data_IF_594557074289
#
_entry.id   IF_594557074289
#
_cell.length_a   1.000
_cell.length_b   1.000
_cell.length_c   1.000
_cell.angle_alpha   90.00
_cell.angle_beta   90.00
_cell.angle_gamma   90.00
#
_symmetry.space_group_name_H-M   'P 1'
#
loop_
_entity.id
_entity.type
_entity.pdbx_description
1 polymer ?
#
# COMPACT_ATOMS: atom_id res chain seq x y z
N UNK A 1 21.96 -51.08 11.36
CA UNK A 1 20.97 -50.16 12.20
C UNK A 1 21.23 -48.87 11.24
N UNK A 2 20.49 -48.79 10.54
CA UNK A 2 20.04 -47.47 8.86
C UNK A 2 19.63 -46.45 10.02
N UNK A 3 20.10 -45.56 10.39
CA UNK A 3 19.31 -43.68 10.94
C UNK A 3 19.65 -42.92 9.75
N UNK A 4 18.36 -42.75 9.18
CA UNK A 4 18.46 -41.65 8.12
C UNK A 4 18.51 -40.29 8.18
N UNK A 5 19.46 -39.75 7.51
CA UNK A 5 19.31 -38.62 7.11
C UNK A 5 18.57 -38.22 6.27
N UNK A 6 17.56 -37.34 6.27
CA UNK A 6 16.40 -36.76 5.33
C UNK A 6 16.57 -35.43 5.01
N UNK A 7 17.04 -35.12 4.41
CA UNK A 7 16.69 -33.86 3.60
C UNK A 7 15.66 -33.02 3.39
N UNK A 8 15.53 -32.16 4.42
CA UNK A 8 14.24 -31.23 4.29
C UNK A 8 13.86 -30.05 4.15
N UNK A 9 14.07 -30.40 2.45
CA UNK A 9 13.83 -29.34 1.05
C UNK A 9 12.96 -28.08 1.88
N UNK A 10 13.19 -26.89 2.10
CA UNK A 10 12.11 -25.79 2.28
C UNK A 10 11.52 -25.77 0.59
N UNK A 11 10.25 -25.40 1.06
CA UNK A 11 8.71 -25.15 0.50
C UNK A 11 9.33 -24.65 -1.32
N UNK A 12 9.33 -25.39 -2.18
CA UNK A 12 9.92 -25.27 -3.30
C UNK A 12 8.72 -23.83 -3.99
N UNK A 13 9.32 -22.69 -4.07
CA UNK A 13 8.64 -21.39 -5.24
C UNK A 13 8.28 -22.31 -6.62
N UNK A 14 7.14 -23.10 -7.11
CA UNK A 14 6.85 -23.29 -7.87
C UNK A 14 5.71 -22.42 -8.13
N UNK A 15 5.66 -21.31 -8.35
CA UNK A 15 4.61 -20.54 -8.95
C UNK A 15 5.07 -20.81 -10.60
N UNK A 16 4.61 -21.67 -11.21
CA UNK A 16 4.22 -22.18 -12.31
C UNK A 16 3.88 -20.77 -13.04
N UNK A 17 5.06 -20.36 -14.04
CA UNK A 17 4.73 -19.51 -14.97
C UNK A 17 4.44 -20.29 -16.29
N UNK A 18 3.17 -19.77 -16.47
CA UNK A 18 1.87 -20.15 -17.67
C UNK A 18 1.73 -19.14 -18.63
N UNK A 19 2.87 -19.17 -19.67
CA UNK A 19 3.20 -18.13 -20.62
C UNK A 19 1.61 -18.99 -21.56
N UNK A 20 0.61 -18.78 -20.66
CA UNK A 20 -0.62 -19.38 -21.83
C UNK A 20 -1.20 -17.76 -21.98
N UNK A 21 -0.91 -17.42 -22.89
CA UNK A 21 -1.86 -16.67 -24.05
C UNK A 21 -3.49 -16.19 -24.44
N UNK A 22 -4.13 -15.69 -22.72
CA UNK A 22 -5.63 -15.34 -22.45
C UNK A 22 -5.60 -14.54 -23.64
N UNK A 23 -6.17 -14.59 -24.50
CA UNK A 23 -6.42 -13.33 -25.14
C UNK A 23 -7.75 -12.58 -24.65
N UNK A 24 -7.02 -11.60 -23.72
CA UNK A 24 -8.18 -10.59 -23.58
C UNK A 24 -8.44 -9.73 -24.33
N UNK A 25 -9.92 -10.14 -24.04
CA UNK A 25 -10.77 -9.51 -25.35
C UNK A 25 -10.14 -7.87 -25.15
N UNK A 26 -9.58 -6.88 -25.89
CA UNK A 26 -9.08 -5.56 -25.65
C UNK A 26 -10.20 -5.14 -26.27
N UNK A 27 -11.52 -4.90 -25.79
CA UNK A 27 -12.62 -4.12 -26.34
C UNK A 27 -11.88 -2.80 -26.53
N UNK A 28 -11.83 -2.23 -28.01
CA UNK A 28 -11.50 -0.94 -28.03
C UNK A 28 -11.68 0.61 -27.54
N UNK A 29 -11.32 0.96 -26.26
CA UNK A 29 -12.46 2.47 -25.74
C UNK A 29 -12.37 1.94 -24.60
N UNK A 30 -12.45 0.52 -23.77
CA UNK A 30 -12.58 0.63 -22.33
C UNK A 30 -11.78 0.13 -21.31
N UNK A 31 -10.75 0.58 -20.87
CA UNK A 31 -9.29 0.69 -19.72
C UNK A 31 -10.13 0.32 -18.57
N UNK A 32 -9.71 -0.70 -17.63
CA UNK A 32 -9.79 -0.51 -16.51
C UNK A 32 -8.68 -0.95 -15.59
N UNK A 33 -8.54 0.16 -14.27
CA UNK A 33 -7.28 0.31 -13.41
C UNK A 33 -8.42 -0.19 -12.15
N UNK A 34 -6.83 -1.25 -11.55
CA UNK A 34 -7.00 -2.44 -10.51
C UNK A 34 -5.72 -0.69 -9.17
N UNK A 35 -7.08 -0.83 -8.66
CA UNK A 35 -6.85 0.18 -6.96
C UNK A 35 -6.82 -0.36 -6.15
N UNK A 36 -5.68 -0.75 -5.35
CA UNK A 36 -5.34 -0.67 -4.10
C UNK A 36 -4.29 0.40 -3.45
N UNK A 37 -4.28 1.25 -3.42
CA UNK A 37 -3.95 2.59 -2.64
C UNK A 37 -4.64 3.56 -2.65
N UNK A 38 -4.24 4.87 -2.59
CA UNK A 38 -4.95 5.98 -2.90
C UNK A 38 -5.82 5.78 -3.79
N UNK A 39 -6.12 5.32 -4.64
CA UNK A 39 -7.52 5.08 -5.95
C UNK A 39 -8.65 4.32 -5.03
N UNK A 40 -8.32 4.09 -4.14
CA UNK A 40 -9.73 3.27 -3.12
C UNK A 40 -10.64 4.39 -2.65
N UNK A 41 -9.62 5.73 -2.53
CA UNK A 41 -10.69 6.63 -1.54
C UNK A 41 -10.48 8.03 -2.50
N UNK A 42 -9.31 8.48 -3.42
CA UNK A 42 -9.08 9.17 -4.13
C UNK A 42 -8.62 9.58 -5.65
N UNK A 43 -9.64 8.99 -6.36
CA UNK A 43 -8.70 8.49 -7.85
C UNK A 43 -7.95 9.56 -8.49
N UNK A 44 -8.91 10.77 -8.53
CA UNK A 44 -7.88 12.18 -8.46
C UNK A 44 -8.04 12.10 -10.51
N UNK A 45 -9.32 11.45 -10.79
CA UNK A 45 -9.78 11.33 -12.31
C UNK A 45 -10.69 11.06 -12.54
N UNK A 46 -11.66 11.05 -13.60
CA UNK A 46 -12.95 10.80 -14.31
C UNK A 46 -13.18 9.24 -14.66
N UNK A 47 -14.48 8.28 -13.75
CA UNK A 47 -14.45 7.17 -14.75
C UNK A 47 -15.94 7.28 -14.82
N UNK A 48 -15.77 6.13 -15.31
CA UNK A 48 -17.83 5.61 -15.55
C UNK A 48 -18.38 4.49 -14.65
N UNK A 49 -17.14 3.87 -14.48
CA UNK A 49 -17.70 2.57 -13.42
C UNK A 49 -16.79 2.35 -12.39
N UNK A 50 -16.78 1.41 -11.50
CA UNK A 50 -16.27 1.23 -10.39
C UNK A 50 -16.56 -0.29 -9.81
N UNK A 51 -15.40 -1.50 -9.26
CA UNK A 51 -16.05 -2.62 -8.71
C UNK A 51 -15.22 -2.90 -7.85
N UNK A 52 -15.85 -3.09 -6.74
CA UNK A 52 -14.74 -3.67 -5.75
C UNK A 52 -14.28 -5.38 -5.43
N UNK A 53 -13.46 -5.64 -5.25
CA UNK A 53 -12.77 -6.93 -6.07
C UNK A 53 -10.95 -6.82 -5.28
N UNK A 54 -10.96 -8.35 -5.17
CA UNK A 54 -9.66 -8.59 -4.96
C UNK A 54 -9.11 -9.43 -6.22
N UNK A 55 -7.56 -9.38 -6.17
CA UNK A 55 -6.78 -10.11 -6.95
C UNK A 55 -5.94 -11.13 -6.42
N UNK A 56 -5.49 -12.23 -7.25
CA UNK A 56 -4.81 -13.31 -6.20
C UNK A 56 -3.52 -13.49 -6.50
N UNK A 57 -2.57 -14.50 -5.53
CA UNK A 57 -1.14 -14.27 -5.64
C UNK A 57 -0.41 -12.98 -5.18
N UNK A 58 -1.00 -12.21 -4.82
CA UNK A 58 -0.41 -10.91 -4.76
C UNK A 58 -0.73 -9.93 -3.11
N UNK A 59 -0.09 -9.58 -2.21
CA UNK A 59 -0.31 -9.02 -0.80
C UNK A 59 -0.21 -7.66 -0.89
N UNK A 60 -0.62 -7.08 -0.31
CA UNK A 60 -0.56 -5.24 -0.44
C UNK A 60 0.77 -5.06 0.82
N UNK A 61 1.70 -4.75 0.35
CA UNK A 61 2.82 -4.29 1.31
C UNK A 61 3.27 -2.51 1.39
N UNK A 62 3.56 -2.08 2.36
CA UNK A 62 3.95 -0.57 2.71
C UNK A 62 5.03 -0.51 2.67
N UNK A 63 6.19 -1.03 1.75
CA UNK A 63 7.68 -1.50 1.26
C UNK A 63 7.87 -0.31 0.63
N UNK A 64 7.01 0.79 0.24
CA UNK A 64 7.24 1.91 -0.93
C UNK A 64 7.06 3.45 -0.39
N UNK A 65 9.04 3.96 -0.19
CA UNK A 65 8.86 5.17 0.20
C UNK A 65 7.78 6.28 -0.62
N UNK A 66 7.19 7.17 0.20
CA UNK A 66 7.27 8.42 -0.44
C UNK A 66 7.79 9.42 -0.04
N UNK A 67 8.44 10.66 -1.02
CA UNK A 67 9.65 11.73 -0.41
C UNK A 67 8.90 13.37 -1.06
N UNK A 68 7.58 13.15 -1.77
CA UNK A 68 7.31 14.48 -2.29
C UNK A 68 5.43 13.78 -2.16
N UNK A 69 5.02 13.14 -1.17
CA UNK A 69 3.70 13.25 -0.93
C UNK A 69 3.62 12.97 0.56
N UNK A 70 3.79 11.64 0.93
CA UNK A 70 3.57 11.98 2.41
C UNK A 70 5.26 11.63 3.43
N UNK A 71 5.91 11.69 2.78
CA UNK A 71 7.20 12.26 3.54
C UNK A 71 8.32 13.09 2.95
N UNK A 72 9.15 13.65 2.93
CA UNK A 72 10.02 14.45 2.30
C UNK A 72 11.61 13.39 2.30
N UNK A 73 12.55 14.09 1.79
CA UNK A 73 13.76 13.66 0.72
C UNK A 73 14.55 13.15 1.97
N UNK A 74 14.65 13.69 2.99
CA UNK A 74 15.45 13.00 4.28
C UNK A 74 14.58 11.94 5.51
N UNK A 75 13.17 12.08 5.25
CA UNK A 75 12.31 11.15 6.00
C UNK A 75 10.98 11.38 5.34
N UNK A 76 11.63 10.35 4.30
CA UNK A 76 10.15 9.43 3.67
C UNK A 76 8.94 9.06 4.67
N UNK A 77 7.92 9.02 3.88
CA UNK A 77 6.76 8.47 4.46
C UNK A 77 6.72 6.66 3.69
N UNK A 78 5.50 6.18 4.17
CA UNK A 78 5.82 4.95 3.58
C UNK A 78 3.69 4.30 2.94
N UNK A 79 3.59 4.23 1.85
CA UNK A 79 2.61 4.27 1.24
C UNK A 79 2.60 2.70 0.63
N UNK A 80 1.19 2.27 0.34
CA UNK A 80 0.85 1.11 0.04
C UNK A 80 1.37 1.06 -1.72
N UNK A 81 1.82 -0.10 -2.00
CA UNK A 81 2.22 0.00 -3.49
C UNK A 81 1.71 -1.00 -3.99
N UNK A 82 1.68 -0.60 -5.22
CA UNK A 82 1.01 -0.76 -6.71
C UNK A 82 0.44 0.57 -7.51
N UNK A 83 0.30 0.39 -8.75
CA UNK A 83 -0.32 1.76 -9.72
C UNK A 83 0.93 2.81 -9.70
N UNK A 84 1.30 2.78 -11.10
CA UNK A 84 1.52 4.34 -12.04
C UNK A 84 0.14 5.05 -11.60
N UNK A 85 0.42 6.72 -11.76
CA UNK A 85 0.33 7.60 -12.10
C UNK A 85 0.85 8.76 -10.81
N UNK A 86 1.23 8.23 -10.16
CA UNK A 86 2.28 9.59 -9.06
C UNK A 86 3.00 9.03 -8.00
N UNK A 87 4.15 9.83 -7.41
CA UNK A 87 5.37 8.96 -7.39
C UNK A 87 6.18 7.81 -7.96
N UNK A 88 7.16 8.34 -8.60
CA UNK A 88 8.28 7.85 -9.23
C UNK A 88 8.26 6.36 -8.83
N UNK A 89 8.82 5.85 -9.94
CA UNK A 89 9.30 4.15 -10.28
C UNK A 89 8.47 3.16 -9.79
N UNK A 90 7.44 3.08 -10.58
CA UNK A 90 6.30 1.89 -10.88
C UNK A 90 6.95 1.34 -11.97
N UNK A 91 7.59 0.10 -11.98
CA UNK A 91 8.73 -0.71 -12.55
C UNK A 91 7.73 -1.95 -14.07
N UNK A 92 6.84 -2.19 -13.20
CA UNK A 92 6.00 -2.84 -13.85
C UNK A 92 4.57 -2.48 -13.66
N UNK A 93 3.81 -3.26 -15.00
CA UNK A 93 2.66 -3.03 -15.36
C UNK A 93 1.91 -4.63 -15.61
N UNK A 94 1.29 -4.79 -15.37
CA UNK A 94 0.29 -6.57 -15.49
C UNK A 94 -1.22 -6.10 -16.00
N UNK A 95 -1.56 -7.33 -16.50
CA UNK A 95 -3.17 -7.32 -16.14
C UNK A 95 -3.46 -8.54 -15.57
N UNK A 96 -4.74 -8.14 -14.78
CA UNK A 96 -5.21 -9.18 -14.00
C UNK A 96 -6.75 -9.17 -14.12
N UNK A 97 -7.41 -10.50 -13.29
CA UNK A 97 -8.93 -10.66 -13.29
C UNK A 97 -8.90 -10.05 -11.62
N UNK A 98 -9.78 -9.00 -12.11
CA UNK A 98 -10.13 -9.01 -10.86
C UNK A 98 -11.34 -9.34 -10.20
N UNK A 99 -11.57 -10.33 -8.44
CA UNK A 99 -12.58 -11.02 -8.74
C UNK A 99 -13.26 -10.60 -7.59
N UNK A 100 -14.49 -11.02 -7.50
CA UNK A 100 -15.64 -10.44 -6.36
C UNK A 100 -16.33 -11.91 -5.94
N UNK A 101 -16.12 -11.94 -4.20
CA UNK A 101 -16.47 -12.93 -3.28
C UNK A 101 -18.02 -12.35 -2.84
N UNK A 102 -19.00 -13.29 -3.38
CA UNK A 102 -20.50 -13.36 -2.77
C UNK A 102 -20.67 -14.58 -2.35
N UNK A 103 -21.72 -14.61 -1.02
CA UNK A 103 -21.45 -15.71 -0.39
C UNK A 103 -20.82 -17.21 -0.52
N UNK A 104 -19.53 -16.83 -0.06
CA UNK A 104 -18.04 -17.65 -0.48
C UNK A 104 -17.94 -17.99 -2.13
N UNK A 105 -18.74 -17.61 -3.16
CA UNK A 105 -18.62 -17.96 -4.30
C UNK A 105 -17.72 -16.73 -4.66
N UNK A 106 -16.34 -17.13 -5.92
CA UNK A 106 -15.45 -16.29 -6.34
C UNK A 106 -16.58 -16.30 -7.46
N UNK A 107 -15.99 -15.19 -8.12
CA UNK A 107 -16.13 -15.02 -9.84
C UNK A 107 -15.13 -13.85 -10.26
N UNK A 108 -14.97 -14.17 -11.70
CA UNK A 108 -14.32 -12.48 -12.53
C UNK A 108 -15.20 -12.13 -12.51
N UNK A 109 -14.93 -10.81 -11.86
CA UNK A 109 -15.83 -9.36 -12.19
C UNK A 109 -15.71 -8.96 -13.59
N UNK A 110 -14.16 -8.43 -13.75
CA UNK A 110 -13.72 -7.28 -14.54
C UNK A 110 -12.22 -8.83 -15.28
N UNK A 111 -11.70 -8.46 -16.15
CA UNK A 111 -10.63 -9.16 -16.79
C UNK A 111 -9.69 -8.12 -17.26
N UNK A 112 -8.65 -8.69 -17.63
CA UNK A 112 -7.34 -7.69 -17.75
C UNK A 112 -7.54 -5.98 -17.30
N UNK A 113 -7.61 -6.34 -15.93
CA UNK A 113 -7.55 -5.09 -15.10
C UNK A 113 -6.05 -4.44 -15.04
N UNK A 114 -5.81 -3.52 -15.82
CA UNK A 114 -4.22 -2.65 -15.54
C UNK A 114 -3.87 -2.71 -14.47
N UNK A 115 -2.95 -3.63 -13.73
CA UNK A 115 -2.41 -3.04 -12.55
C UNK A 115 -1.08 -2.89 -12.73
N UNK A 116 -0.41 -1.81 -11.83
CA UNK A 116 1.46 -1.27 -11.70
C UNK A 116 1.33 -1.94 -10.42
N UNK A 117 2.96 -2.31 -10.62
CA UNK A 117 3.45 -2.88 -9.05
C UNK A 117 5.20 -2.03 -9.37
N UNK A 118 4.90 -1.35 -8.43
CA UNK A 118 6.49 -1.29 -7.66
C UNK A 118 7.66 -2.18 -7.34
N UNK A 119 8.33 -2.78 -7.83
CA UNK A 119 8.98 -4.05 -7.60
C UNK A 119 10.54 -3.77 -6.75
N UNK A 120 11.32 -4.75 -6.63
CA UNK A 120 12.68 -4.57 -5.71
C UNK A 120 13.76 -4.45 -7.31
N UNK A 121 13.66 -3.31 -8.24
CA UNK A 121 14.59 -3.62 -9.23
C UNK A 121 15.62 -2.34 -8.54
N UNK A 122 16.69 -2.53 -8.72
CA UNK A 122 17.91 -1.60 -8.77
C UNK A 122 17.35 -0.30 -9.28
N UNK A 123 16.55 0.11 -10.19
CA UNK A 123 15.93 1.39 -10.54
C UNK A 123 15.08 1.58 -9.85
N UNK A 124 14.24 1.30 -8.78
CA UNK A 124 13.33 1.69 -8.06
C UNK A 124 13.88 2.55 -6.91
N UNK A 125 14.24 3.41 -7.25
CA UNK A 125 14.71 4.47 -5.47
C UNK A 125 14.37 4.80 -4.46
N UNK A 126 12.68 4.20 -4.76
CA UNK A 126 11.88 4.54 -3.82
C UNK A 126 11.42 2.83 -2.91
N UNK A 127 12.13 2.01 -3.35
CA UNK A 127 12.09 0.93 -2.54
C UNK A 127 12.62 1.19 -1.19
N UNK A 128 11.85 1.23 -0.29
CA UNK A 128 12.91 0.79 1.07
C UNK A 128 12.94 -0.33 2.05
N UNK A 129 12.59 -1.11 0.90
CA UNK A 129 12.56 -2.63 1.65
C UNK A 129 11.90 -2.93 2.53
N UNK A 130 11.72 -4.47 2.63
CA UNK A 130 11.34 -5.33 3.76
C UNK A 130 11.59 -4.17 5.27
N UNK A 131 10.41 -4.68 6.19
CA UNK A 131 10.84 -4.04 7.27
C UNK A 131 9.30 -4.29 8.89
N UNK A 132 10.18 -4.69 9.80
CA UNK A 132 9.48 -5.23 10.52
C UNK A 132 7.91 -4.17 10.80
N UNK A 133 6.68 -4.43 11.00
CA UNK A 133 5.79 -4.02 11.21
C UNK A 133 5.64 -3.15 12.04
N UNK A 134 6.07 -3.24 12.99
CA UNK A 134 6.59 -2.02 14.30
C UNK A 134 6.98 -0.89 13.62
N UNK A 135 8.25 -1.05 12.73
CA UNK A 135 8.95 -0.01 11.96
C UNK A 135 8.53 0.72 11.32
N UNK A 136 7.47 -0.13 10.52
CA UNK A 136 6.84 0.58 9.29
C UNK A 136 5.61 1.65 10.48
N UNK A 137 5.03 1.16 11.56
CA UNK A 137 4.17 1.25 12.13
C UNK A 137 4.63 3.03 13.00
N UNK A 138 6.03 2.77 13.59
CA UNK A 138 6.60 3.96 14.30
C UNK A 138 6.60 5.32 12.72
N UNK A 139 6.98 4.80 11.83
CA UNK A 139 7.74 5.72 10.76
C UNK A 139 6.40 6.07 10.00
N UNK A 140 5.01 5.72 9.72
CA UNK A 140 4.03 6.04 9.46
C UNK A 140 3.41 7.12 10.41
N UNK A 141 3.17 6.79 11.17
CA UNK A 141 3.03 7.75 12.71
C UNK A 141 3.58 8.84 13.13
N UNK A 142 4.97 9.32 12.14
CA UNK A 142 5.47 10.25 12.50
C UNK A 142 5.81 11.37 11.25
N UNK A 143 6.00 10.39 9.69
CA UNK A 143 6.35 10.64 8.15
C UNK A 143 4.90 11.90 8.64
N UNK A 144 5.39 13.10 7.52
CA UNK A 144 4.50 14.25 6.98
C UNK A 144 5.59 14.79 5.52
N UNK A 145 4.12 15.04 4.94
CA UNK A 145 4.94 14.93 3.15
C UNK A 145 4.01 16.30 2.87
N UNK A 146 4.15 17.15 1.33
CA UNK A 146 3.41 17.91 1.15
C UNK A 146 1.77 17.62 0.72
N UNK A 147 0.88 16.30 0.58
CA UNK A 147 0.03 15.57 0.71
C UNK A 147 -0.92 15.86 2.13
N UNK A 148 -0.03 16.01 3.07
CA UNK A 148 -0.74 15.79 4.78
C UNK A 148 -0.06 14.46 4.88
N UNK A 149 0.05 14.30 6.39
CA UNK A 149 0.61 13.29 7.06
C UNK A 149 0.06 11.67 6.71
N UNK A 150 0.91 11.13 6.77
CA UNK A 150 1.32 9.58 6.31
C UNK A 150 -0.02 8.43 7.09
N UNK A 151 -0.07 8.95 8.26
CA UNK A 151 -1.13 8.31 9.06
C UNK A 151 -2.16 8.01 8.66
N UNK A 152 -3.02 9.61 8.03
CA UNK A 152 -3.97 10.33 7.35
C UNK A 152 -4.50 8.95 6.19
N UNK A 153 -3.34 8.73 5.42
CA UNK A 153 -3.28 7.48 3.91
C UNK A 153 -3.60 6.41 4.87
N UNK A 154 -2.69 6.18 6.12
CA UNK A 154 -3.14 4.36 6.26
C UNK A 154 -4.84 4.52 6.50
N UNK A 155 -4.97 5.69 7.45
CA UNK A 155 -6.23 5.34 8.33
C UNK A 155 -7.54 5.36 6.90
N UNK A 156 -7.07 6.50 6.12
CA UNK A 156 -8.29 6.56 4.79
C UNK A 156 -8.46 5.36 4.11
N UNK A 157 -7.32 4.91 3.58
CA UNK A 157 -7.30 3.68 3.40
C UNK A 157 -8.06 2.56 4.04
N UNK A 158 -7.54 2.40 4.97
CA UNK A 158 -8.87 1.19 5.82
C UNK A 158 -10.01 1.46 6.21
N UNK A 159 -10.39 2.72 5.94
CA UNK A 159 -11.78 3.42 6.83
C UNK A 159 -12.43 2.71 5.06
N UNK A 160 -11.95 3.52 4.16
CA UNK A 160 -12.55 3.07 2.49
C UNK A 160 -12.59 1.42 2.24
N UNK A 161 -11.45 0.90 2.60
CA UNK A 161 -11.56 -0.53 2.52
C UNK A 161 -12.54 -1.33 3.17
N UNK A 162 -12.67 -1.13 4.28
CA UNK A 162 -13.49 -1.29 5.34
C UNK A 162 -15.42 -1.43 4.85
N UNK A 163 -15.73 0.32 4.25
CA UNK A 163 -16.62 0.76 3.84
C UNK A 163 -17.02 -0.05 2.34
N UNK A 164 -15.89 -0.65 1.85
CA UNK A 164 -16.57 -1.03 0.83
C UNK A 164 -16.49 -2.32 0.75
N UNK A 165 -16.81 -3.31 2.18
CA UNK A 165 -16.75 -4.36 2.21
C UNK A 165 -15.48 -5.51 1.99
N UNK A 166 -14.24 -4.75 1.81
CA UNK A 166 -13.33 -5.60 1.35
C UNK A 166 -12.14 -5.74 2.92
N UNK A 167 -12.89 -6.21 3.74
CA UNK A 167 -11.80 -5.74 5.37
C UNK A 167 -10.23 -6.22 5.09
N UNK A 168 -9.29 -5.69 5.53
CA UNK A 168 -7.74 -6.00 5.14
C UNK A 168 -6.92 -5.74 6.66
N UNK A 169 -7.10 -7.11 7.44
CA UNK A 169 -6.70 -7.29 8.55
C UNK A 169 -5.18 -6.35 9.12
N UNK A 170 -4.05 -6.29 8.03
CA UNK A 170 -3.03 -5.88 8.46
C UNK A 170 -3.07 -4.60 8.25
N UNK A 171 -3.35 -4.02 7.14
CA UNK A 171 -4.13 -2.59 6.96
C UNK A 171 -4.89 -2.08 8.26
N UNK A 172 -6.14 -2.83 8.83
CA UNK A 172 -6.35 -2.56 10.19
C UNK A 172 -5.40 -2.42 11.00
N UNK A 173 -4.98 -3.01 10.86
CA UNK A 173 -3.86 -3.75 12.61
C UNK A 173 -2.55 -1.92 12.04
N UNK A 174 -2.53 -1.96 11.27
CA UNK A 174 -1.08 -0.61 11.15
C UNK A 174 -1.93 0.80 11.12
N UNK A 175 -3.37 0.75 10.88
CA UNK A 175 -4.11 2.07 11.59
C UNK A 175 -4.36 2.06 12.95
N UNK A 176 -4.45 0.98 13.48
CA UNK A 176 -4.72 1.33 14.74
C UNK A 176 -3.66 1.34 15.60
N UNK A 177 -2.35 1.07 15.37
CA UNK A 177 -1.18 0.64 16.04
C UNK A 177 -0.49 2.54 15.66
N UNK A 178 -0.59 2.87 14.67
CA UNK A 178 -0.14 3.98 14.32
C UNK A 178 -1.03 5.01 15.17
N UNK A 179 -2.11 5.30 14.92
CA UNK A 179 -3.31 5.99 16.12
C UNK A 179 -2.59 5.70 17.76
N UNK A 180 -2.27 4.39 18.43
CA UNK A 180 -1.62 4.48 19.43
C UNK A 180 -0.50 5.03 19.89
N UNK A 181 0.36 4.89 18.65
CA UNK A 181 2.00 5.50 18.56
C UNK A 181 1.98 6.81 18.93
N UNK A 182 0.83 7.48 18.18
CA UNK A 182 0.37 9.44 17.65
C UNK A 182 -0.32 9.67 19.38
N UNK A 183 -1.07 8.92 19.77
CA UNK A 183 -1.70 9.32 21.36
C UNK A 183 -0.77 9.11 22.21
N UNK A 184 0.31 8.12 22.29
CA UNK A 184 1.37 7.99 23.31
C UNK A 184 2.47 9.35 23.17
N UNK A 185 2.16 9.87 22.10
CA UNK A 185 3.10 11.04 21.84
C UNK A 185 2.73 12.16 21.84
N UNK A 186 1.24 12.29 22.45
CA UNK A 186 0.48 13.51 22.13
C UNK A 186 0.24 14.32 21.00
N UNK A 187 0.37 13.47 20.13
CA UNK A 187 -0.01 13.92 18.65
C UNK A 187 -1.76 13.73 18.37
N UNK A 188 -2.36 14.77 18.47
CA UNK A 188 -3.57 14.65 18.25
C UNK A 188 -4.20 14.65 16.80
N UNK A 189 -5.12 14.45 16.07
CA UNK A 189 -6.23 14.49 15.22
C UNK A 189 -6.58 16.03 14.60
N UNK A 190 -5.64 16.86 14.33
CA UNK A 190 -5.43 18.34 14.04
C UNK A 190 -4.15 18.74 14.37
N UNK A 191 -3.33 18.36 14.70
CA UNK A 191 -2.46 19.30 14.95
C UNK A 191 -1.36 19.05 13.77
N UNK A 192 -0.79 19.99 13.33
CA UNK A 192 0.13 20.81 12.31
C UNK A 192 1.46 20.50 12.69
N UNK A 193 2.17 20.39 11.70
CA UNK A 193 3.44 20.17 12.00
C UNK A 193 4.04 21.55 12.63
N UNK A 194 3.87 22.65 12.46
CA UNK A 194 3.89 24.18 12.37
C UNK A 194 3.73 24.37 14.15
N UNK A 195 2.59 23.68 14.91
CA UNK A 195 2.18 23.90 16.26
C UNK A 195 2.93 22.71 16.89
N UNK A 196 3.42 21.63 16.30
CA UNK A 196 4.48 20.64 16.86
C UNK A 196 5.69 21.40 17.33
N UNK A 197 6.65 22.12 16.21
CA UNK A 197 7.72 22.75 16.17
C UNK A 197 7.57 24.04 17.59
N UNK A 198 6.54 24.50 17.43
CA UNK A 198 6.61 25.46 18.43
C UNK A 198 6.63 25.34 19.93
N UNK A 199 5.72 24.03 19.85
CA UNK A 199 5.84 23.70 21.96
C UNK A 199 7.35 22.80 22.10
N UNK A 200 7.94 22.89 21.26
CA UNK A 200 9.36 22.32 21.42
C UNK A 200 10.82 23.13 21.14
N UNK A 201 10.25 24.44 21.19
CA UNK A 201 11.39 25.99 21.71
C UNK A 201 11.79 25.53 23.18
N UNK A 202 12.98 24.72 23.34
CA UNK A 202 13.24 25.52 24.88
C UNK A 202 13.19 26.88 25.09
N UNK A 203 12.27 27.10 26.23
CA UNK A 203 12.42 28.90 26.30
C UNK A 203 13.90 29.50 26.42
N UNK A 204 14.70 29.78 25.47
CA UNK A 204 15.55 30.88 25.49
C UNK A 204 15.08 32.17 26.77
N UNK A 205 15.69 31.77 27.90
CA UNK A 205 15.84 32.91 28.51
C UNK A 205 16.06 34.07 27.85
N UNK A 206 15.67 35.16 28.48
CA UNK A 206 16.64 36.24 27.99
C UNK A 206 17.37 36.58 29.17
N UNK A 207 18.74 36.63 29.04
CA UNK A 207 19.81 37.23 30.11
C UNK A 207 20.64 38.06 29.16
#
# INVERSE_FOLDING_TARGET
>A
MEAQHSDNAGPSAACSRRSDTVDAQDTPGQVWIFGFGSLVYRPGFAYQEKVFGFIRGWRRVFWQGSTDHRGTPGAPGRVATVLEYREKQYDLRLHVDVRVSSSGVERVAVHGALVFIASHSPTNTNWLGEAEPEAIAHQVAHAVGPSGPNWEYVHRLAEAMREHGAPDAELDWLSERVQMIRSAAGLHAGDSLPDLMERRRPDLLDD
#
